data_IF_098857566460
#
_entry.id   IF_098857566460
#
_cell.length_a   1.000
_cell.length_b   1.000
_cell.length_c   1.000
_cell.angle_alpha   90.00
_cell.angle_beta   90.00
_cell.angle_gamma   90.00
#
_symmetry.space_group_name_H-M   'P 1'
#
loop_
_entity.id
_entity.type
_entity.pdbx_description
1 polymer ?
#
# COMPACT_ATOMS: atom_id res chain seq x y z
N UNK A 1 -14.96 17.06 -4.88
CA UNK A 1 -14.72 16.48 -3.40
C UNK A 1 -13.48 15.93 -3.25
N UNK A 2 -12.10 16.67 -2.69
CA UNK A 2 -11.11 16.46 -2.55
C UNK A 2 -10.68 14.81 -2.04
N UNK A 3 -10.94 13.65 -2.66
CA UNK A 3 -10.76 12.40 -2.37
C UNK A 3 -9.12 12.38 -1.39
N UNK A 4 -9.88 12.59 0.11
CA UNK A 4 -8.26 12.38 0.94
C UNK A 4 -7.55 11.24 0.68
N UNK A 5 -6.45 10.98 0.13
CA UNK A 5 -5.66 10.07 -0.64
C UNK A 5 -4.60 10.30 0.76
N UNK A 6 -4.31 9.20 1.54
CA UNK A 6 -3.04 9.24 1.78
C UNK A 6 -2.07 8.35 1.16
N UNK A 7 -0.93 8.39 0.68
CA UNK A 7 0.27 7.93 -0.11
C UNK A 7 1.06 7.42 0.90
N UNK A 8 1.37 6.00 1.07
CA UNK A 8 1.99 5.86 2.41
C UNK A 8 3.63 5.59 2.23
N UNK A 9 4.69 6.15 2.77
CA UNK A 9 5.68 7.13 3.05
C UNK A 9 6.94 6.05 3.96
N UNK A 10 7.73 5.97 4.05
CA UNK A 10 8.74 5.63 5.55
C UNK A 10 8.42 6.49 6.85
N UNK A 11 8.01 7.84 6.06
CA UNK A 11 7.69 8.76 7.67
C UNK A 11 6.50 8.43 8.09
N UNK A 12 5.21 7.97 7.53
CA UNK A 12 3.65 7.80 7.76
C UNK A 12 3.22 6.01 7.80
N UNK A 13 4.21 5.31 7.36
CA UNK A 13 3.87 4.01 7.39
C UNK A 13 3.91 3.61 9.21
N UNK A 14 4.79 3.72 9.63
CA UNK A 14 4.58 3.30 11.21
C UNK A 14 3.37 3.85 11.77
N UNK A 15 2.32 4.84 11.23
CA UNK A 15 1.03 4.79 11.67
C UNK A 15 -0.34 4.14 11.19
N UNK A 16 0.20 2.88 10.35
CA UNK A 16 -0.76 2.36 9.26
C UNK A 16 0.02 0.70 9.83
N UNK A 17 -0.31 0.15 11.40
CA UNK A 17 -0.36 -1.10 11.68
C UNK A 17 -0.34 -2.30 10.98
N UNK A 18 -1.15 -2.25 9.95
CA UNK A 18 -1.53 -3.23 8.89
C UNK A 18 0.19 -3.12 8.00
N UNK A 19 0.17 -2.00 7.31
CA UNK A 19 0.90 -1.93 6.58
C UNK A 19 2.63 -1.85 7.15
N UNK A 20 2.95 -1.35 8.25
CA UNK A 20 3.84 -1.46 9.12
C UNK A 20 4.59 -2.87 9.18
N UNK A 21 2.96 -4.07 9.48
CA UNK A 21 3.50 -5.19 9.91
C UNK A 21 3.88 -6.11 8.61
N UNK A 22 3.72 -5.42 7.65
CA UNK A 22 3.48 -6.40 6.38
C UNK A 22 4.88 -5.54 5.88
N UNK A 23 5.61 -4.63 6.25
CA UNK A 23 6.88 -4.17 5.45
C UNK A 23 7.87 -4.98 6.53
N UNK A 24 7.58 -4.97 7.89
CA UNK A 24 8.81 -6.30 8.95
C UNK A 24 8.78 -7.45 8.17
N UNK A 25 7.20 -7.81 8.01
CA UNK A 25 7.06 -9.32 7.49
C UNK A 25 7.78 -9.39 6.22
N UNK A 26 8.31 -8.63 5.61
CA UNK A 26 9.16 -8.29 4.27
C UNK A 26 7.75 -8.59 3.26
N UNK A 27 6.70 -8.60 3.09
CA UNK A 27 5.72 -8.77 1.92
C UNK A 27 5.51 -7.21 1.11
N UNK A 28 6.02 -6.17 1.79
CA UNK A 28 6.08 -4.82 1.02
C UNK A 28 7.53 -4.85 1.23
N UNK A 29 7.79 -3.62 0.39
CA UNK A 29 9.09 -2.58 0.44
C UNK A 29 9.06 -1.86 -0.55
N UNK A 30 9.96 -0.43 -0.65
CA UNK A 30 10.36 0.91 -0.79
C UNK A 30 10.94 0.43 -2.06
N UNK A 31 10.49 0.80 -2.86
CA UNK A 31 11.47 0.90 -3.96
C UNK A 31 12.41 1.95 -4.20
N UNK A 32 13.35 2.27 -5.19
CA UNK A 32 13.69 3.08 -5.29
C UNK A 32 13.81 4.75 -5.57
N UNK A 33 12.55 4.59 -5.57
CA UNK A 33 12.01 5.69 -6.19
C UNK A 33 11.15 6.55 -4.53
N UNK A 34 10.99 5.26 -3.96
CA UNK A 34 10.50 5.72 -2.61
C UNK A 34 9.11 5.44 -2.32
N UNK A 35 8.21 4.44 -3.56
CA UNK A 35 7.18 4.12 -3.62
C UNK A 35 7.01 2.88 -2.93
N UNK A 36 6.16 2.43 -1.78
CA UNK A 36 5.40 1.15 -1.23
C UNK A 36 5.33 0.25 -3.02
N UNK A 37 5.92 -0.99 -2.92
CA UNK A 37 5.57 -1.96 -3.26
C UNK A 37 5.20 -3.42 -2.87
N UNK A 38 4.30 -4.47 -3.04
CA UNK A 38 4.84 -5.44 -2.61
C UNK A 38 6.09 -6.61 -3.61
N UNK A 39 6.27 -7.48 -2.22
CA UNK A 39 7.57 -8.13 -2.95
C UNK A 39 7.46 -8.51 -4.64
N UNK A 40 6.06 -9.03 -4.78
CA UNK A 40 6.05 -9.69 -6.47
C UNK A 40 6.25 -8.44 -7.43
N UNK A 41 5.94 -6.93 -6.96
CA UNK A 41 6.18 -6.24 -7.81
C UNK A 41 4.89 -5.33 -7.87
N UNK A 42 3.60 -5.42 -7.22
CA UNK A 42 2.57 -4.46 -7.24
C UNK A 42 2.27 -3.52 -6.70
N UNK A 43 2.37 -2.43 -7.41
CA UNK A 43 2.30 -0.55 -6.31
C UNK A 43 0.92 -1.68 -5.16
N UNK A 44 1.23 -0.99 -4.48
CA UNK A 44 0.57 -0.52 -2.94
C UNK A 44 0.09 0.73 -3.12
N UNK A 45 -1.33 0.74 -3.40
CA UNK A 45 -1.93 1.75 -3.94
C UNK A 45 -2.20 2.87 -2.84
N UNK A 46 -2.87 4.39 -2.79
CA UNK A 46 -2.85 5.12 -2.24
C UNK A 46 -4.62 4.87 -0.98
N UNK A 47 -4.17 5.27 0.05
CA UNK A 47 -5.14 5.21 1.27
C UNK A 47 -6.55 5.99 1.03
N UNK A 48 -7.96 5.67 0.58
CA UNK A 48 -8.48 6.48 0.82
C UNK A 48 -9.27 6.35 1.66
N UNK A 49 -10.05 7.16 2.70
CA UNK A 49 -10.77 7.34 3.57
C UNK A 49 -12.27 7.05 3.36
N UNK A 50 -12.77 5.89 3.21
CA UNK A 50 -13.67 5.32 2.83
C UNK A 50 -15.18 5.50 3.72
N UNK A 51 -14.70 5.52 5.19
CA UNK A 51 -16.05 5.59 6.15
C UNK A 51 -15.12 6.18 7.53
N UNK A 52 -15.93 6.91 8.22
CA UNK A 52 -15.35 7.44 9.53
C UNK A 52 -16.56 6.66 10.87
N UNK A 53 -15.93 5.91 11.59
CA UNK A 53 -17.02 5.18 12.91
C UNK A 53 -17.79 6.35 13.84
N UNK A 54 -18.50 6.31 14.20
CA UNK A 54 -19.29 6.39 15.34
C UNK A 54 -18.63 7.18 16.84
N UNK A 55 -17.08 6.52 16.94
CA UNK A 55 -15.83 6.63 17.98
C UNK A 55 -15.55 7.61 17.33
N UNK A 56 -15.18 8.11 15.98
CA UNK A 56 -14.98 9.04 15.40
C UNK A 56 -13.44 8.68 14.71
N UNK A 57 -13.09 7.00 14.48
CA UNK A 57 -11.99 6.79 14.20
C UNK A 57 -12.40 6.79 12.50
N UNK A 58 -11.48 6.99 11.88
CA UNK A 58 -11.18 7.44 10.37
C UNK A 58 -10.58 5.55 9.75
N UNK A 59 -11.52 5.20 9.06
CA UNK A 59 -11.32 3.62 8.51
C UNK A 59 -10.77 4.18 6.70
N UNK A 60 -9.67 3.76 6.48
CA UNK A 60 -8.76 3.76 5.49
C UNK A 60 -9.31 2.58 4.71
N UNK A 61 -9.11 2.55 3.05
CA UNK A 61 -8.89 1.37 2.09
C UNK A 61 -7.77 1.53 1.64
N UNK A 62 -6.83 0.26 1.13
CA UNK A 62 -6.27 0.78 -0.20
C UNK A 62 -6.97 0.52 -1.19
N UNK A 63 -6.43 1.43 -2.13
CA UNK A 63 -7.29 1.62 -3.81
C UNK A 63 -6.24 0.80 -4.30
N UNK A 64 -6.71 -0.26 -4.97
CA UNK A 64 -5.70 -0.66 -5.92
C UNK A 64 -6.13 0.33 -7.28
N UNK A 65 -5.46 1.14 -7.76
CA UNK A 65 -5.50 2.47 -8.73
C UNK A 65 -4.93 1.67 -9.86
N UNK A 66 -3.54 0.32 -9.80
CA UNK A 66 -3.26 -0.05 -10.90
C UNK A 66 -3.47 -1.69 -10.48
N UNK A 67 -4.25 -2.70 -11.46
CA UNK A 67 -4.54 -3.83 -11.67
C UNK A 67 -3.20 -4.91 -11.68
N UNK A 68 -3.50 -5.05 -10.53
CA UNK A 68 -2.12 -6.55 -10.17
C UNK A 68 -2.49 -7.86 -9.68
N UNK A 69 -1.94 -8.85 -11.02
CA UNK A 69 -2.21 -10.27 -10.69
C UNK A 69 -1.30 -10.51 -10.16
N UNK A 70 -1.51 -11.27 -9.21
CA UNK A 70 -0.39 -12.06 -8.41
C UNK A 70 0.25 -13.51 -8.87
N UNK A 71 -0.69 -14.28 -10.14
CA UNK A 71 -0.34 -15.61 -10.56
C UNK A 71 -0.20 -15.05 -12.12
N UNK A 72 0.16 -13.62 -12.40
CA UNK A 72 0.28 -12.98 -13.99
C UNK A 72 1.91 -13.61 -13.89
N UNK A 73 2.35 -13.37 -14.99
CA UNK A 73 3.08 -13.91 -15.79
C UNK A 73 4.79 -12.63 -15.37
N UNK A 74 4.12 -11.41 -15.23
CA UNK A 74 4.61 -10.29 -14.74
C UNK A 74 4.73 -10.41 -13.38
N UNK A 75 4.19 -10.92 -12.50
CA UNK A 75 4.26 -11.10 -11.30
C UNK A 75 5.54 -11.53 -10.66
N UNK A 76 5.52 -12.72 -11.36
CA UNK A 76 6.74 -14.06 -11.41
C UNK A 76 7.98 -13.62 -12.14
N UNK A 77 7.88 -12.75 -13.15
CA UNK A 77 9.26 -12.12 -13.88
C UNK A 77 9.78 -10.49 -13.06
N UNK A 78 9.17 -10.50 -11.88
CA UNK A 78 9.26 -9.61 -11.14
C UNK A 78 10.92 -9.29 -10.29
N UNK A 79 11.96 -8.97 -10.79
CA UNK A 79 13.04 -8.95 -10.18
C UNK A 79 12.98 -7.70 -9.51
N UNK A 80 13.57 -7.67 -7.96
CA UNK A 80 13.51 -6.33 -7.24
C UNK A 80 14.83 -6.33 -7.48
N UNK A 81 15.19 -3.94 -8.60
CA UNK A 81 16.47 -3.78 -8.44
C UNK A 81 16.93 -3.56 -6.84
#
# INVERSE_FOLDING_TARGET
MAEQRIRLTKENIEHWPGFSKLLKDGKVKFDSQGRLRYIHGAPVGDLVLVRVNKDGTAKYKETANEWFDPESGKAREFIWP
#
